data_IF_895223959076
#
_entry.id   IF_895223959076
#
_cell.length_a   1.000
_cell.length_b   1.000
_cell.length_c   1.000
_cell.angle_alpha   90.00
_cell.angle_beta   90.00
_cell.angle_gamma   90.00
#
_symmetry.space_group_name_H-M   'P 1'
#
loop_
_entity.id
_entity.type
_entity.pdbx_description
1 polymer ?
#
# COMPACT_ATOMS: atom_id res chain seq x y z
N UNK A 1 -16.42 4.45 12.87
CA UNK A 1 -15.03 4.33 12.67
C UNK A 1 -15.02 4.46 10.92
N UNK A 2 -14.84 5.67 10.74
CA UNK A 2 -15.24 6.38 8.75
C UNK A 2 -14.09 5.04 7.90
N UNK A 3 -12.99 4.74 8.47
CA UNK A 3 -12.10 3.84 7.96
C UNK A 3 -12.61 2.34 6.91
N UNK A 4 -12.98 1.73 8.46
CA UNK A 4 -13.91 0.39 7.95
C UNK A 4 -15.01 0.39 7.11
N UNK A 5 -15.69 1.37 7.03
CA UNK A 5 -16.96 0.89 6.20
C UNK A 5 -16.95 1.78 4.52
N UNK A 6 -15.40 1.74 4.27
CA UNK A 6 -15.10 2.17 3.09
C UNK A 6 -14.34 0.65 2.81
N UNK A 7 -14.35 -0.52 3.40
CA UNK A 7 -13.77 -1.41 3.21
C UNK A 7 -12.16 -1.55 3.48
N UNK A 8 -11.62 -0.97 4.26
CA UNK A 8 -10.30 -0.87 4.25
C UNK A 8 -9.77 -1.68 5.29
N UNK A 9 -8.77 -2.47 5.59
CA UNK A 9 -8.27 -3.40 6.19
C UNK A 9 -7.70 -2.22 7.22
N UNK A 10 -7.17 -3.16 8.54
CA UNK A 10 -6.56 -1.63 9.18
C UNK A 10 -4.82 -1.90 9.25
N UNK A 11 -4.60 -2.81 8.06
CA UNK A 11 -3.26 -2.94 7.50
C UNK A 11 -2.54 -1.61 6.39
N UNK A 12 -3.98 -1.67 6.18
CA UNK A 12 -3.85 -0.69 4.52
C UNK A 12 -4.33 0.67 5.42
N UNK A 13 -5.09 0.59 6.39
CA UNK A 13 -5.15 2.16 7.09
C UNK A 13 -3.87 2.76 8.02
N UNK A 14 -3.33 2.27 8.40
CA UNK A 14 -1.72 2.05 9.11
C UNK A 14 -0.99 2.66 8.35
N UNK A 15 -0.34 2.17 7.20
CA UNK A 15 -0.03 1.98 6.29
C UNK A 15 0.17 3.24 5.47
N UNK A 16 -0.90 3.31 5.01
CA UNK A 16 -1.10 4.81 4.73
C UNK A 16 -1.03 6.40 5.17
N UNK A 17 -1.00 6.05 6.68
CA UNK A 17 -1.31 6.81 7.70
C UNK A 17 0.65 7.19 7.70
N UNK A 18 1.40 5.88 8.11
CA UNK A 18 2.27 5.79 7.78
C UNK A 18 3.06 6.42 6.54
N UNK A 19 2.82 6.44 5.68
CA UNK A 19 3.09 7.05 3.99
C UNK A 19 2.61 8.61 4.32
N UNK A 20 1.55 9.11 4.90
CA UNK A 20 1.59 10.63 4.96
C UNK A 20 2.24 11.11 6.07
N UNK A 21 2.48 10.64 6.84
CA UNK A 21 3.78 10.72 8.24
C UNK A 21 4.79 11.09 7.61
N UNK A 22 5.30 10.31 6.86
CA UNK A 22 6.94 10.00 5.95
C UNK A 22 6.71 11.82 5.48
N UNK A 23 5.96 11.89 4.49
CA UNK A 23 5.79 13.07 3.54
C UNK A 23 6.28 14.36 4.13
N UNK A 24 6.04 13.96 5.67
CA UNK A 24 6.02 15.77 6.07
C UNK A 24 7.02 15.75 6.94
N UNK A 25 8.04 14.82 7.05
CA UNK A 25 9.28 14.74 8.14
C UNK A 25 10.31 15.71 7.42
N UNK A 26 11.25 16.46 7.64
CA UNK A 26 12.48 17.50 7.79
C UNK A 26 13.37 16.23 6.83
N UNK A 27 13.69 17.04 5.22
CA UNK A 27 14.96 16.09 4.80
C UNK A 27 15.98 15.89 5.98
N UNK A 28 16.37 16.21 6.20
CA UNK A 28 17.53 16.10 7.49
C UNK A 28 17.40 14.73 8.23
N UNK A 29 16.25 14.76 8.85
CA UNK A 29 15.68 13.90 9.74
C UNK A 29 14.98 12.59 8.67
N UNK A 30 14.80 12.68 7.63
CA UNK A 30 14.48 11.39 6.91
C UNK A 30 15.53 10.24 7.13
N UNK A 31 15.04 8.64 7.16
CA UNK A 31 15.87 7.81 7.41
C UNK A 31 16.74 7.50 6.34
N UNK A 32 17.66 6.97 6.00
CA UNK A 32 18.55 6.83 4.84
C UNK A 32 18.26 5.89 3.84
N UNK A 33 17.64 5.41 4.62
CA UNK A 33 16.50 4.03 3.27
C UNK A 33 14.66 4.59 3.07
N UNK A 34 14.59 5.17 2.52
CA UNK A 34 13.03 4.70 2.09
C UNK A 34 12.62 3.59 2.08
N UNK A 35 11.39 3.46 2.80
CA UNK A 35 10.50 2.63 2.67
C UNK A 35 10.18 2.33 1.30
N UNK A 36 10.66 1.18 0.98
CA UNK A 36 10.61 0.94 -0.94
C UNK A 36 9.00 0.39 -1.10
N UNK A 37 8.26 1.00 -1.80
CA UNK A 37 7.13 0.51 -2.36
C UNK A 37 6.97 -0.91 -3.48
N UNK A 38 6.16 -1.54 -2.53
CA UNK A 38 6.22 -3.08 -3.57
C UNK A 38 5.93 -3.33 -4.96
N UNK A 39 6.47 -3.44 -5.55
CA UNK A 39 7.01 -3.81 -6.66
C UNK A 39 6.48 -5.35 -7.63
N UNK A 40 5.51 -5.85 -6.46
CA UNK A 40 4.85 -6.58 -6.28
C UNK A 40 3.43 -7.47 -7.28
N UNK A 41 3.71 -7.62 -8.76
CA UNK A 41 2.29 -7.43 -9.39
C UNK A 41 1.54 -8.80 -8.53
N UNK A 42 0.67 -8.81 -8.20
CA UNK A 42 -0.64 -9.37 -7.89
C UNK A 42 -1.22 -10.04 -9.36
N UNK A 43 -1.21 -11.54 -9.93
CA UNK A 43 -1.98 -11.85 -10.66
C UNK A 43 -2.96 -12.73 -10.04
N UNK A 44 -4.35 -12.91 -10.24
CA UNK A 44 -5.21 -13.91 -10.10
C UNK A 44 -5.42 -14.69 -10.97
N UNK A 45 -5.45 -15.92 -10.12
CA UNK A 45 -5.17 -17.25 -11.07
C UNK A 45 -6.77 -18.35 -10.85
N UNK A 46 -6.98 -18.43 -11.38
CA UNK A 46 -8.57 -19.43 -11.81
C UNK A 46 -8.58 -20.69 -12.66
N UNK A 47 -9.05 -21.59 -12.22
CA UNK A 47 -8.79 -23.10 -12.92
C UNK A 47 -7.63 -22.81 -14.00
N UNK A 48 -6.28 -22.80 -13.85
CA UNK A 48 -5.06 -22.88 -14.13
C UNK A 48 -4.66 -21.91 -15.37
N UNK A 49 -5.53 -20.83 -15.34
CA UNK A 49 -5.06 -19.86 -16.47
C UNK A 49 -5.06 -18.54 -15.57
N UNK A 50 -3.82 -17.52 -15.96
CA UNK A 50 -3.97 -16.45 -15.06
C UNK A 50 -5.23 -15.59 -15.82
N UNK A 51 -6.22 -14.83 -14.44
CA UNK A 51 -7.46 -14.15 -15.14
C UNK A 51 -6.49 -12.57 -15.79
N UNK A 52 -6.21 -12.34 -16.83
CA UNK A 52 -6.59 -11.21 -17.41
C UNK A 52 -7.14 -10.08 -16.62
N UNK A 53 -6.78 -9.04 -16.10
CA UNK A 53 -7.12 -8.12 -15.80
C UNK A 53 -7.17 -7.13 -16.73
N UNK A 54 -8.41 -6.86 -17.53
CA UNK A 54 -8.74 -5.99 -18.39
C UNK A 54 -9.41 -4.42 -17.53
N UNK A 55 -8.11 -3.52 -18.10
CA UNK A 55 -8.14 -2.52 -17.73
C UNK A 55 -9.53 -1.93 -17.45
#
# INVERSE_FOLDING_TARGET
MYWRSVGFTYLKYSQLCAKALRSVIKLDSRPAHPVTESQIVKTLWKDGKAIKKQE
#
